data_IF_867566641913
#
_entry.id   IF_867566641913
#
_cell.length_a   1.000
_cell.length_b   1.000
_cell.length_c   1.000
_cell.angle_alpha   90.00
_cell.angle_beta   90.00
_cell.angle_gamma   90.00
#
_symmetry.space_group_name_H-M   'P 1'
#
loop_
_entity.id
_entity.type
_entity.pdbx_description
1 polymer ?
#
# COMPACT_ATOMS: atom_id res chain seq x y z
N UNK A 1 8.82 13.22 9.37
CA UNK A 1 7.30 12.16 9.46
C UNK A 1 7.14 11.78 8.38
N UNK A 2 6.51 10.49 8.23
CA UNK A 2 6.05 9.92 6.90
C UNK A 2 4.62 10.40 6.50
N UNK A 3 4.91 11.29 5.28
CA UNK A 3 3.34 11.47 5.08
C UNK A 3 2.32 11.02 4.12
N UNK A 4 2.64 10.21 3.58
CA UNK A 4 2.06 8.89 2.73
C UNK A 4 1.69 7.85 3.32
N UNK A 5 0.30 6.71 3.37
CA UNK A 5 0.06 5.85 3.40
C UNK A 5 1.62 4.81 2.84
N UNK A 6 1.53 4.77 1.44
CA UNK A 6 2.82 4.22 0.89
C UNK A 6 4.62 4.67 2.00
N UNK A 7 4.61 5.82 2.11
CA UNK A 7 5.80 5.96 2.55
C UNK A 7 6.37 5.41 4.24
N UNK A 8 5.01 5.38 4.64
CA UNK A 8 4.50 4.42 6.01
C UNK A 8 4.93 2.78 5.80
N UNK A 9 4.19 2.23 4.99
CA UNK A 9 4.56 0.90 4.22
C UNK A 9 5.96 0.71 3.59
N UNK A 10 6.79 1.73 3.68
CA UNK A 10 8.14 1.16 2.98
C UNK A 10 9.01 1.40 4.24
N UNK A 11 8.53 2.37 5.63
CA UNK A 11 9.01 2.09 6.78
C UNK A 11 8.94 1.00 7.62
N UNK A 12 7.97 0.38 7.35
CA UNK A 12 7.35 -0.88 8.08
C UNK A 12 8.35 -2.01 7.25
N UNK A 13 9.02 -1.88 6.10
CA UNK A 13 9.45 -3.09 5.44
C UNK A 13 10.67 -2.67 5.89
N UNK A 14 11.10 -1.81 5.92
CA UNK A 14 12.65 -1.02 6.05
C UNK A 14 13.12 -1.86 7.53
N UNK A 15 12.00 -1.37 8.51
CA UNK A 15 12.24 -2.02 10.01
C UNK A 15 11.91 -3.03 10.29
N UNK A 16 11.35 -4.22 9.49
CA UNK A 16 11.19 -5.70 9.76
C UNK A 16 12.85 -5.99 9.32
N UNK A 17 13.08 -5.55 8.19
CA UNK A 17 14.83 -5.72 7.49
C UNK A 17 15.83 -5.49 8.29
N UNK A 18 15.90 -4.16 8.89
CA UNK A 18 16.77 -4.16 10.07
C UNK A 18 16.67 -4.83 11.14
N UNK A 19 15.54 -5.38 11.79
CA UNK A 19 14.83 -6.11 13.10
C UNK A 19 15.63 -7.90 12.69
N UNK A 20 15.08 -8.23 11.90
CA UNK A 20 15.64 -9.39 11.18
C UNK A 20 16.92 -9.56 11.29
N UNK A 21 18.17 -8.51 10.54
CA UNK A 21 19.66 -8.59 10.33
C UNK A 21 19.79 -8.70 12.12
N UNK A 22 19.59 -7.39 13.14
CA UNK A 22 19.92 -7.39 14.85
C UNK A 22 19.42 -8.41 14.94
N UNK A 23 18.52 -9.65 14.66
CA UNK A 23 18.25 -10.70 15.49
C UNK A 23 18.92 -12.12 14.74
N UNK A 24 19.75 -11.56 13.80
CA UNK A 24 20.90 -12.88 12.81
C UNK A 24 20.08 -13.71 12.70
N UNK A 25 19.05 -13.24 12.04
CA UNK A 25 17.92 -13.90 10.81
C UNK A 25 17.88 -13.50 10.23
N UNK A 26 17.74 -14.50 8.76
CA UNK A 26 18.02 -14.74 7.46
C UNK A 26 17.56 -13.95 6.96
N UNK A 27 17.43 -13.19 5.25
CA UNK A 27 16.08 -12.69 4.80
C UNK A 27 14.90 -14.16 4.20
N UNK A 28 15.67 -15.18 4.13
CA UNK A 28 14.18 -16.47 3.85
C UNK A 28 13.58 -16.68 4.99
N UNK A 29 13.81 -16.91 6.67
CA UNK A 29 13.03 -16.76 7.47
C UNK A 29 12.38 -15.22 7.70
N UNK A 30 12.49 -13.98 7.46
CA UNK A 30 11.69 -13.18 7.52
C UNK A 30 10.78 -13.26 6.38
N UNK A 31 10.83 -14.04 5.55
CA UNK A 31 9.88 -14.59 4.35
C UNK A 31 8.94 -15.23 4.81
N UNK A 32 9.56 -16.39 5.49
CA UNK A 32 8.67 -17.16 6.24
C UNK A 32 8.01 -16.99 7.57
N UNK A 33 8.51 -16.26 7.84
CA UNK A 33 7.29 -15.07 9.35
C UNK A 33 6.51 -14.28 8.52
N UNK A 34 6.88 -13.52 7.75
CA UNK A 34 5.37 -12.91 7.22
C UNK A 34 4.80 -13.71 6.28
N UNK A 35 5.03 -14.97 5.78
CA UNK A 35 4.07 -15.39 4.85
C UNK A 35 2.85 -16.41 5.82
N UNK A 36 3.46 -16.73 7.21
CA UNK A 36 2.98 -18.16 7.96
C UNK A 36 2.42 -16.91 9.18
N UNK A 37 3.13 -16.35 10.37
CA UNK A 37 2.33 -15.50 10.78
C UNK A 37 1.87 -13.99 10.55
N UNK A 38 1.76 -13.44 9.45
CA UNK A 38 1.24 -12.51 8.92
C UNK A 38 0.34 -12.54 7.33
N UNK A 39 -0.24 -13.39 7.64
CA UNK A 39 -0.87 -14.20 6.41
C UNK A 39 -1.90 -12.55 6.30
N UNK A 40 -2.98 -12.68 7.17
CA UNK A 40 -4.08 -11.87 6.82
C UNK A 40 -3.47 -10.06 6.47
N UNK A 41 -2.16 -9.93 6.77
CA UNK A 41 -1.52 -9.03 6.19
C UNK A 41 -1.00 -8.95 5.00
N UNK A 42 -0.50 -10.22 4.25
CA UNK A 42 -0.14 -10.79 2.83
C UNK A 42 -1.00 -10.49 2.16
N UNK A 43 -2.17 -10.88 2.86
CA UNK A 43 -3.75 -10.95 2.06
C UNK A 43 -4.35 -9.79 1.66
N UNK A 44 -4.28 -8.78 2.50
CA UNK A 44 -4.47 -7.50 2.52
C UNK A 44 -3.49 -6.48 1.85
N UNK A 45 -2.00 -6.80 1.23
CA UNK A 45 -1.46 -5.86 0.79
C UNK A 45 -1.13 -6.31 -0.69
N UNK A 46 -1.23 -7.82 -1.06
CA UNK A 46 -2.23 -8.56 -2.42
C UNK A 46 -2.85 -7.83 -3.23
N UNK A 47 -3.91 -7.07 -2.16
CA UNK A 47 -4.91 -6.22 -2.89
C UNK A 47 -5.46 -4.78 -2.41
N UNK A 48 -4.01 -4.10 -1.80
CA UNK A 48 -3.90 -2.96 -1.57
C UNK A 48 -3.30 -2.00 -2.93
N UNK A 49 -3.82 -1.11 -3.22
CA UNK A 49 -3.06 -0.39 -4.83
C UNK A 49 -3.25 1.10 -4.15
N UNK A 50 -2.26 1.58 -4.51
CA UNK A 50 -1.32 3.42 -4.17
C UNK A 50 -1.44 3.84 -5.47
N UNK A 51 -1.82 5.05 -5.25
CA UNK A 51 -1.77 5.59 -6.54
C UNK A 51 -0.10 6.33 -6.41
N UNK A 52 0.06 7.34 -7.45
CA UNK A 52 1.17 7.69 -8.08
C UNK A 52 1.96 8.85 -6.82
N UNK A 53 1.28 9.49 -5.87
CA UNK A 53 1.38 9.85 -4.66
C UNK A 53 1.56 9.59 -3.58
N UNK A 54 1.38 7.99 -3.67
CA UNK A 54 1.47 7.06 -2.52
C UNK A 54 0.21 7.28 -1.38
N UNK A 55 -1.04 7.73 -2.21
CA UNK A 55 -2.41 7.23 -1.64
C UNK A 55 -3.26 5.90 -1.96
N UNK A 56 -3.39 5.11 -0.65
CA UNK A 56 -4.27 4.26 -1.05
C UNK A 56 -5.59 4.62 -1.86
N UNK A 57 -5.37 4.12 -2.80
CA UNK A 57 -6.55 4.08 -4.08
C UNK A 57 -7.82 3.11 -3.70
N UNK A 58 -7.39 1.62 -3.11
CA UNK A 58 -8.00 0.44 -2.88
C UNK A 58 -7.74 -0.16 -2.26
N UNK A 59 -8.27 -0.66 -1.68
CA UNK A 59 -7.64 -2.19 -0.26
C UNK A 59 -8.62 -2.94 0.21
N UNK A 60 -8.65 -4.18 -0.03
CA UNK A 60 -9.50 -5.02 0.51
C UNK A 60 -9.60 -4.78 2.04
N UNK A 61 -8.71 -4.56 2.76
CA UNK A 61 -8.27 -4.19 4.29
C UNK A 61 -9.50 -4.40 4.82
N UNK A 62 -10.09 -4.95 6.06
CA UNK A 62 -10.94 -5.26 6.60
C UNK A 62 -10.97 -3.94 7.58
N UNK A 63 -9.62 -3.76 7.97
CA UNK A 63 -9.11 -2.56 9.04
C UNK A 63 -9.06 -0.91 8.63
N UNK A 64 -9.41 -1.09 7.22
CA UNK A 64 -8.70 0.07 6.92
C UNK A 64 -10.68 0.35 6.05
N UNK A 65 -11.67 0.07 6.29
CA UNK A 65 -12.93 0.29 6.04
C UNK A 65 -12.82 1.43 5.76
N UNK A 66 -13.58 2.11 4.03
CA UNK A 66 -13.68 3.42 4.28
C UNK A 66 -12.32 4.37 3.74
N UNK A 67 -11.67 3.90 3.73
CA UNK A 67 -10.29 4.43 2.99
C UNK A 67 -10.08 3.86 1.22
N UNK A 68 -10.24 4.79 0.50
CA UNK A 68 -10.32 4.66 -1.03
C UNK A 68 -11.49 4.70 -1.42
N UNK A 69 -11.35 3.71 -2.85
CA UNK A 69 -12.84 3.60 -4.08
C UNK A 69 -13.36 2.33 -3.01
N UNK A 70 -14.65 2.52 -3.21
CA UNK A 70 -15.50 1.36 -2.75
C UNK A 70 -14.98 0.14 -3.78
N UNK A 71 -14.93 -1.14 -4.06
CA UNK A 71 -15.02 -2.48 -4.70
C UNK A 71 -16.05 -2.15 -5.82
N UNK A 72 -17.19 -2.29 -5.65
CA UNK A 72 -18.42 -1.47 -6.64
C UNK A 72 -19.50 -0.53 -6.32
N UNK A 73 -19.92 0.07 -7.34
CA UNK A 73 -20.75 1.24 -6.76
C UNK A 73 -21.75 1.11 -5.63
N UNK A 74 -21.77 1.98 -4.99
CA UNK A 74 -23.28 2.31 -4.34
C UNK A 74 -24.33 3.32 -5.05
N UNK A 75 -25.38 2.58 -4.31
CA UNK A 75 -26.57 3.24 -5.26
C UNK A 75 -26.73 4.82 -4.58
N UNK A 76 -26.96 5.56 -5.77
CA UNK A 76 -27.00 6.78 -5.29
C UNK A 76 -25.70 7.68 -5.31
N UNK A 77 -24.63 6.73 -5.05
CA UNK A 77 -22.71 7.41 -5.40
C UNK A 77 -22.53 7.53 -7.10
N UNK A 78 -22.03 8.74 -7.19
CA UNK A 78 -21.69 8.84 -8.79
C UNK A 78 -20.37 8.84 -8.85
N UNK A 79 -19.81 8.40 -7.76
CA UNK A 79 -17.68 8.58 -7.63
C UNK A 79 -18.02 7.27 -7.96
N UNK A 80 -16.52 7.16 -9.12
CA UNK A 80 -15.91 6.07 -9.54
C UNK A 80 -16.00 4.81 -8.15
N UNK A 81 -16.17 3.41 -8.81
CA UNK A 81 -15.39 2.47 -8.18
C UNK A 81 -14.54 1.68 -8.22
N UNK A 82 -14.19 0.94 -7.79
CA UNK A 82 -12.44 0.24 -8.13
C UNK A 82 -12.69 -0.38 -9.39
N UNK A 83 -13.99 -1.31 -9.57
CA UNK A 83 -13.74 -1.84 -10.78
C UNK A 83 -13.99 -0.94 -11.72
N UNK A 84 -14.28 -0.01 -12.13
CA UNK A 84 -14.35 1.26 -13.15
C UNK A 84 -13.07 1.93 -13.29
N UNK A 85 -12.22 1.60 -12.29
CA UNK A 85 -10.39 2.30 -12.86
C UNK A 85 -9.73 1.50 -12.52
N UNK A 86 -9.73 0.28 -11.79
CA UNK A 86 -8.41 -1.20 -11.57
C UNK A 86 -7.66 -0.78 -13.00
N UNK A 87 -8.12 -0.58 -14.45
CA UNK A 87 -7.39 -1.02 -15.68
C UNK A 87 -6.67 -0.14 -15.83
N UNK A 88 -6.59 1.35 -15.17
CA UNK A 88 -6.00 2.58 -15.04
C UNK A 88 -4.35 2.51 -13.79
N UNK A 89 -3.97 1.22 -13.96
CA UNK A 89 -2.62 0.42 -13.21
C UNK A 89 -0.98 0.29 -13.71
N UNK A 90 -0.16 0.07 -13.46
CA UNK A 90 1.02 -0.11 -13.96
C UNK A 90 0.96 -1.67 -14.15
N UNK A 91 0.69 -2.21 -13.88
CA UNK A 91 0.34 -3.68 -14.20
C UNK A 91 -0.26 -4.16 -15.09
N UNK A 92 -1.48 -3.05 -15.95
CA UNK A 92 -2.31 -3.25 -16.91
C UNK A 92 -1.64 -2.54 -17.97
N UNK A 93 -0.50 -1.84 -17.66
CA UNK A 93 0.32 -1.10 -19.16
C UNK A 93 -0.39 0.29 -18.97
N UNK A 94 -0.99 0.88 -18.15
CA UNK A 94 -1.54 2.26 -18.21
C UNK A 94 -0.33 3.11 -18.46
N UNK A 95 -0.39 4.34 -18.97
CA UNK A 95 0.21 5.43 -19.25
C UNK A 95 0.29 6.52 -18.75
N UNK A 96 -1.53 6.38 -18.76
CA UNK A 96 -1.90 8.02 -18.66
C UNK A 96 -1.42 8.72 -17.48
N UNK A 97 -1.96 10.07 -16.92
CA UNK A 97 -1.96 11.01 -15.79
C UNK A 97 -3.02 11.04 -15.23
N UNK A 98 -4.23 11.19 -15.80
CA UNK A 98 -5.53 12.27 -15.40
C UNK A 98 -5.59 11.31 -14.02
N UNK A 99 -6.12 12.24 -13.56
CA UNK A 99 -6.53 12.25 -11.82
C UNK A 99 -8.22 11.96 -12.07
N UNK A 100 -8.50 11.12 -10.77
CA UNK A 100 -9.66 10.36 -11.19
C UNK A 100 -10.61 11.61 -9.50
N UNK A 101 -11.65 11.84 -9.00
CA UNK A 101 -11.87 11.85 -7.97
C UNK A 101 -13.49 11.62 -6.95
N UNK A 102 -12.84 11.32 -6.11
CA UNK A 102 -14.42 10.80 -4.91
C UNK A 102 -14.60 11.67 -4.09
N UNK A 103 -16.24 11.81 -4.04
CA UNK A 103 -16.68 12.67 -3.07
C UNK A 103 -17.17 12.05 -1.70
N UNK A 104 -16.28 12.23 -0.60
CA UNK A 104 -16.80 11.36 0.38
C UNK A 104 -16.99 12.38 1.87
N UNK A 105 -18.39 11.83 2.19
CA UNK A 105 -18.70 12.49 3.47
C UNK A 105 -18.18 12.16 4.59
N UNK A 106 -17.77 13.28 5.25
CA UNK A 106 -16.91 13.34 6.43
C UNK A 106 -17.62 13.74 7.64
N UNK A 107 -18.33 12.91 8.86
CA UNK A 107 -19.01 12.98 10.24
C UNK A 107 -18.29 12.57 11.37
N UNK A 108 -16.85 12.85 10.92
CA UNK A 108 -15.65 12.66 11.81
C UNK A 108 -15.32 14.11 12.80
N UNK A 109 -15.63 14.81 12.19
CA UNK A 109 -15.65 16.04 13.07
C UNK A 109 -16.74 16.84 13.58
N UNK A 110 -16.68 17.92 14.80
CA UNK A 110 -17.63 18.76 15.13
C UNK A 110 -18.22 19.49 14.40
N UNK A 111 -19.25 19.91 13.91
CA UNK A 111 -19.82 20.53 13.24
C UNK A 111 -20.78 19.46 12.00
N UNK A 112 -21.05 18.46 12.31
CA UNK A 112 -22.07 17.47 10.83
C UNK A 112 -21.60 16.99 10.04
N UNK A 113 -21.70 16.41 9.48
CA UNK A 113 -21.31 16.09 7.74
C UNK A 113 -20.87 16.94 6.60
N UNK A 114 -19.68 16.25 6.73
CA UNK A 114 -19.47 17.39 5.32
C UNK A 114 -18.70 16.51 4.06
N UNK A 115 -19.12 17.22 2.92
CA UNK A 115 -18.17 16.86 1.74
C UNK A 115 -16.94 17.05 1.70
N UNK A 116 -15.74 16.25 1.35
CA UNK A 116 -14.65 16.40 0.74
C UNK A 116 -14.57 16.01 -0.28
N UNK A 117 -13.73 15.94 -1.57
CA UNK A 117 -13.17 16.01 -1.97
C UNK A 117 -11.64 15.21 -2.20
N UNK A 118 -11.84 14.14 -2.83
CA UNK A 118 -10.04 13.20 -2.91
C UNK A 118 -9.73 13.17 -4.16
N UNK A 119 -8.58 13.54 -4.56
CA UNK A 119 -8.35 13.31 -6.15
C UNK A 119 -7.57 11.88 -5.93
N UNK A 120 -7.03 11.20 -6.66
CA UNK A 120 -6.07 9.96 -7.14
C UNK A 120 -5.34 9.99 -8.06
N UNK A 121 -4.05 9.84 -8.19
CA UNK A 121 -3.07 10.43 -9.53
C UNK A 121 -2.66 8.77 -9.80
N UNK A 122 -3.15 8.47 -11.20
CA UNK A 122 -2.57 7.17 -11.56
C UNK A 122 -1.06 7.38 -12.20
N UNK A 123 -0.37 6.08 -12.35
CA UNK A 123 -0.95 4.66 -12.76
C UNK A 123 -1.25 4.53 -11.28
N UNK A 124 -1.98 3.27 -10.71
CA UNK A 124 -1.62 2.22 -9.64
C UNK A 124 -1.01 1.19 -9.26
N UNK A 125 -0.24 1.28 -8.37
CA UNK A 125 0.74 0.43 -7.87
C UNK A 125 0.33 -0.38 -6.98
N UNK A 126 1.04 -1.45 -6.54
CA UNK A 126 0.71 -2.64 -5.93
C UNK A 126 1.94 -3.01 -5.54
N UNK A 127 2.33 -3.63 -4.09
CA UNK A 127 3.76 -3.33 -3.69
C UNK A 127 4.09 -5.16 -3.27
N UNK A 128 5.09 -5.32 -3.54
CA UNK A 128 5.14 -7.11 -3.29
C UNK A 128 6.35 -6.64 -1.80
N UNK A 129 5.96 -6.93 -0.89
CA UNK A 129 6.70 -7.35 0.13
C UNK A 129 7.95 -7.92 -0.03
N UNK A 130 7.51 -9.21 -0.27
CA UNK A 130 9.00 -9.95 -0.72
C UNK A 130 10.04 -9.19 -1.38
N UNK A 131 9.42 -8.78 -2.06
CA UNK A 131 10.34 -8.37 -3.30
C UNK A 131 10.88 -6.61 -2.62
N UNK A 132 10.25 -5.98 -2.05
CA UNK A 132 10.91 -5.17 -0.79
C UNK A 132 11.75 -5.49 0.19
N UNK A 133 11.52 -6.78 0.67
CA UNK A 133 12.67 -7.08 1.65
C UNK A 133 13.56 -7.49 0.77
N UNK A 134 13.83 -7.45 -0.17
CA UNK A 134 15.25 -7.98 -0.84
C UNK A 134 16.05 -6.71 -1.38
N UNK A 135 14.71 -5.78 -1.74
CA UNK A 135 15.47 -4.57 -2.04
C UNK A 135 16.18 -3.93 -0.54
N UNK A 136 15.52 -3.89 0.35
CA UNK A 136 15.80 -3.21 1.50
C UNK A 136 17.29 -3.92 2.04
N UNK A 137 17.19 -5.12 2.03
CA UNK A 137 18.10 -6.30 2.59
C UNK A 137 19.80 -5.60 1.47
N UNK A 138 19.57 -6.09 0.70
CA UNK A 138 20.53 -6.02 -0.32
C UNK A 138 21.26 -4.26 -0.11
N UNK A 139 20.38 -3.10 0.07
CA UNK A 139 20.86 -1.97 0.56
C UNK A 139 21.18 -2.09 1.88
N UNK A 140 20.78 -2.18 2.77
CA UNK A 140 21.55 -2.47 4.20
C UNK A 140 22.49 -3.38 4.25
N UNK A 141 22.79 -4.40 4.06
CA UNK A 141 23.87 -5.71 3.83
C UNK A 141 25.35 -5.03 3.33
N UNK A 142 25.15 -4.28 1.76
CA UNK A 142 25.84 -3.28 1.39
C UNK A 142 26.07 -1.99 3.10
N UNK A 143 25.26 -1.88 2.89
CA UNK A 143 25.17 -0.48 4.25
C UNK A 143 26.47 -0.95 5.44
N UNK A 144 25.93 -2.06 6.13
CA UNK A 144 26.84 -2.52 7.09
C UNK A 144 27.90 -3.06 7.02
N UNK A 145 28.44 -3.56 5.11
CA UNK A 145 29.67 -4.56 5.24
C UNK A 145 28.90 -5.48 5.37
N UNK A 146 28.08 -6.57 5.45
CA UNK A 146 27.65 -7.83 5.23
C UNK A 146 27.59 -8.81 4.11
N UNK A 147 28.17 -8.73 3.43
CA UNK A 147 28.28 -9.06 1.94
C UNK A 147 29.75 -10.38 2.41
N UNK A 148 28.75 -11.75 2.39
CA UNK A 148 29.54 -13.11 2.59
C UNK A 148 28.39 -13.55 3.64
N UNK A 149 27.44 -13.30 4.53
CA UNK A 149 26.72 -13.99 5.36
C UNK A 149 24.99 -14.84 4.32
N UNK A 150 25.31 -14.70 2.97
CA UNK A 150 23.66 -15.30 2.22
C UNK A 150 23.45 -17.05 2.47
#
# INVERSE_FOLDING_TARGET
>A
VLRSPYARRQALVEIDVLMAMNLSASLRQLCEVYRTQFYVLGQNEADTWYDSLGRIVFTNSRGLSGVGLNRTGKKGDKSPCWEDVKHMSEEAGYTGTDPITQIVEDDTLPGGPRKKTITYHPPWVRCDRERDYEIAWAHFSKRFGLEGHS
#
